data_IF_344582548343
#
_entry.id   IF_344582548343
#
_cell.length_a   1.000
_cell.length_b   1.000
_cell.length_c   1.000
_cell.angle_alpha   90.00
_cell.angle_beta   90.00
_cell.angle_gamma   90.00
#
_symmetry.space_group_name_H-M   'P 1'
#
loop_
_entity.id
_entity.type
_entity.pdbx_description
1 polymer ?
#
# COMPACT_ATOMS: atom_id res chain seq x y z
N UNK A 1 -18.34 -6.77 -47.23
CA UNK A 1 -17.10 -6.31 -48.24
C UNK A 1 -16.82 -4.87 -47.56
N UNK A 2 -16.35 -3.55 -47.29
CA UNK A 2 -15.77 -2.92 -47.12
C UNK A 2 -14.63 -3.18 -45.49
N UNK A 3 -14.95 -4.13 -44.71
CA UNK A 3 -14.01 -4.50 -43.51
C UNK A 3 -13.60 -5.63 -43.89
N UNK A 4 -13.98 -6.63 -44.34
CA UNK A 4 -12.44 -7.67 -45.05
C UNK A 4 -11.77 -6.98 -46.03
N UNK A 5 -12.11 -6.00 -47.23
CA UNK A 5 -10.96 -5.09 -47.96
C UNK A 5 -10.15 -4.18 -46.79
N UNK A 6 -10.07 -3.40 -45.51
CA UNK A 6 -9.77 -3.15 -44.90
C UNK A 6 -8.83 -3.91 -43.87
N UNK A 7 -9.09 -4.86 -43.25
CA UNK A 7 -8.08 -5.91 -42.96
C UNK A 7 -7.55 -6.77 -43.67
N UNK A 8 -7.49 -6.74 -45.14
CA UNK A 8 -6.91 -6.89 -45.67
C UNK A 8 -5.47 -6.14 -46.18
N UNK A 9 -5.81 -5.14 -46.17
CA UNK A 9 -4.59 -3.78 -46.57
C UNK A 9 -4.02 -3.78 -44.68
N UNK A 10 -4.56 -3.80 -43.71
CA UNK A 10 -4.21 -3.84 -42.78
C UNK A 10 -2.83 -5.34 -42.55
N UNK A 11 -3.08 -6.00 -42.58
CA UNK A 11 -2.34 -7.46 -42.97
C UNK A 11 -1.28 -7.29 -43.98
N UNK A 12 -1.79 -6.77 -45.20
CA UNK A 12 -0.43 -6.44 -46.21
C UNK A 12 0.32 -5.56 -46.00
N UNK A 13 -0.17 -4.55 -44.84
CA UNK A 13 0.83 -3.07 -44.35
C UNK A 13 1.61 -4.20 -43.19
N UNK A 14 0.84 -4.84 -42.10
CA UNK A 14 1.98 -5.76 -41.50
C UNK A 14 3.29 -6.53 -41.80
N UNK A 15 2.95 -7.19 -42.94
CA UNK A 15 3.78 -8.08 -43.56
C UNK A 15 5.02 -7.06 -44.59
N UNK A 16 4.59 -6.26 -44.45
CA UNK A 16 6.25 -5.35 -45.60
C UNK A 16 7.23 -5.26 -44.16
N UNK A 17 6.16 -4.43 -43.06
CA UNK A 17 7.34 -3.84 -41.81
C UNK A 17 8.15 -5.40 -41.24
N UNK A 18 7.94 -6.69 -41.26
CA UNK A 18 8.99 -7.79 -41.11
C UNK A 18 9.69 -8.04 -42.00
N UNK A 19 9.91 -7.09 -42.92
CA UNK A 19 11.45 -7.96 -44.13
C UNK A 19 11.95 -6.95 -43.74
N UNK A 20 12.05 -5.79 -43.45
CA UNK A 20 13.35 -4.89 -43.36
C UNK A 20 14.77 -5.57 -42.21
N UNK A 21 15.37 -6.38 -42.32
CA UNK A 21 16.49 -7.00 -42.17
C UNK A 21 17.24 -8.09 -43.08
N UNK A 22 18.26 -7.17 -44.12
CA UNK A 22 19.36 -8.16 -44.38
C UNK A 22 20.08 -7.11 -44.91
N UNK A 23 21.73 -7.50 -44.42
CA UNK A 23 22.85 -7.03 -44.30
C UNK A 23 23.29 -6.21 -45.55
N UNK A 24 24.25 -5.10 -45.55
CA UNK A 24 25.75 -5.39 -45.99
C UNK A 24 26.41 -4.01 -45.58
N UNK A 25 27.67 -4.25 -44.77
CA UNK A 25 29.12 -3.34 -45.37
C UNK A 25 29.37 -1.85 -45.46
N UNK A 26 29.45 -1.65 -44.23
CA UNK A 26 31.64 -1.38 -44.31
C UNK A 26 31.90 0.70 -45.08
N UNK A 27 32.30 1.47 -43.57
CA UNK A 27 33.56 1.88 -43.93
C UNK A 27 33.52 2.70 -42.71
N UNK A 28 34.72 2.89 -41.89
CA UNK A 28 35.77 3.20 -41.35
C UNK A 28 36.11 4.97 -41.25
N UNK A 29 36.81 5.42 -40.08
CA UNK A 29 37.92 5.13 -39.37
C UNK A 29 38.34 5.18 -38.06
N UNK A 30 38.74 4.38 -37.06
CA UNK A 30 40.04 4.69 -36.50
C UNK A 30 40.35 5.94 -35.37
N UNK A 31 41.33 5.93 -34.81
CA UNK A 31 40.99 5.37 -33.10
C UNK A 31 41.79 6.98 -31.94
N UNK A 32 40.81 6.62 -31.08
CA UNK A 32 42.08 6.65 -29.43
C UNK A 32 41.77 6.21 -28.06
N UNK A 33 42.44 5.55 -27.38
CA UNK A 33 43.49 5.44 -26.60
C UNK A 33 41.91 5.23 -25.39
N UNK A 34 42.51 4.20 -24.57
CA UNK A 34 42.84 3.92 -23.75
C UNK A 34 42.80 4.78 -22.42
N UNK A 35 42.52 4.52 -21.03
CA UNK A 35 43.01 2.89 -20.21
C UNK A 35 41.70 2.30 -19.22
N UNK A 36 42.15 1.11 -18.66
CA UNK A 36 41.69 0.90 -17.20
C UNK A 36 42.86 -0.34 -16.92
N UNK A 37 42.88 -0.61 -15.77
CA UNK A 37 42.34 -0.50 -14.33
C UNK A 37 42.95 -0.44 -13.24
N UNK A 38 42.06 -0.32 -12.31
CA UNK A 38 43.48 -0.48 -10.53
C UNK A 38 41.85 -0.71 -9.81
N UNK A 39 41.45 -1.37 -8.85
CA UNK A 39 41.58 -2.83 -7.88
C UNK A 39 42.17 -2.27 -6.65
N UNK A 40 41.72 -3.27 -5.49
CA UNK A 40 42.18 -3.21 -4.02
C UNK A 40 41.22 -2.02 -3.59
N UNK A 41 41.11 -2.23 -1.91
CA UNK A 41 41.14 -3.30 -1.26
C UNK A 41 40.11 -3.74 -0.36
N UNK A 42 39.94 -4.70 0.31
CA UNK A 42 39.20 -5.62 1.63
C UNK A 42 39.53 -5.49 3.15
N UNK A 43 38.96 -4.96 3.84
CA UNK A 43 38.93 -5.78 5.43
C UNK A 43 37.82 -6.20 5.92
N UNK A 44 38.19 -7.08 6.98
CA UNK A 44 36.77 -7.83 7.65
C UNK A 44 37.76 -7.95 9.12
N UNK A 45 36.67 -8.38 10.43
CA UNK A 45 36.77 -8.48 11.28
C UNK A 45 36.66 -7.24 12.47
N UNK A 46 36.10 -7.54 13.52
CA UNK A 46 36.31 -8.37 14.23
C UNK A 46 35.15 -7.82 16.13
N UNK A 47 34.66 -8.17 17.15
CA UNK A 47 33.91 -9.37 17.26
C UNK A 47 33.54 -9.44 19.13
N UNK A 48 32.20 -10.38 19.18
CA UNK A 48 31.72 -10.76 20.33
C UNK A 48 30.76 -9.11 20.99
N UNK A 49 29.85 -9.37 22.25
CA UNK A 49 29.43 -10.61 22.90
C UNK A 49 28.23 -9.93 24.25
N UNK A 50 27.14 -10.40 23.95
CA UNK A 50 26.56 -11.06 25.44
C UNK A 50 26.50 -10.28 26.51
N UNK A 51 24.99 -9.64 27.01
CA UNK A 51 25.01 -9.10 28.68
C UNK A 51 23.83 -9.59 29.36
N UNK A 52 23.28 -10.64 29.79
CA UNK A 52 22.02 -11.10 30.23
C UNK A 52 21.54 -10.44 31.67
N UNK A 53 20.62 -9.89 32.07
CA UNK A 53 20.00 -9.89 33.26
C UNK A 53 18.78 -9.61 33.27
N UNK A 54 17.46 -10.75 33.61
CA UNK A 54 17.55 -11.30 34.65
C UNK A 54 17.18 -11.07 36.32
N UNK A 55 15.70 -10.50 36.75
CA UNK A 55 14.99 -10.56 38.25
C UNK A 55 13.10 -10.03 37.52
N UNK A 56 13.04 -10.84 37.87
CA UNK A 56 11.94 -11.47 38.91
C UNK A 56 12.04 -11.18 40.14
N UNK A 57 10.14 -10.69 39.98
CA UNK A 57 9.43 -10.79 41.15
C UNK A 57 9.34 -10.43 42.69
N UNK A 58 8.38 -9.94 43.20
CA UNK A 58 8.15 -10.21 44.54
C UNK A 58 6.86 -9.76 44.81
N UNK A 59 5.79 -10.78 45.25
CA UNK A 59 4.33 -10.82 45.60
C UNK A 59 4.51 -10.74 47.32
N UNK A 60 3.45 -9.63 47.76
CA UNK A 60 2.41 -9.62 48.75
C UNK A 60 3.05 -10.17 50.07
N UNK A 61 2.21 -9.54 51.13
CA UNK A 61 1.76 -10.06 52.18
C UNK A 61 1.58 -9.45 53.50
N UNK A 62 0.30 -9.01 53.55
CA UNK A 62 -0.63 -8.62 55.26
C UNK A 62 0.45 -7.64 56.20
N UNK A 63 -0.23 -7.22 57.15
CA UNK A 63 -2.04 -7.66 57.62
C UNK A 63 -2.94 -6.23 58.24
N UNK A 64 -4.42 -7.26 58.22
CA UNK A 64 -5.19 -6.78 59.00
C UNK A 64 -4.45 -6.22 60.05
N UNK A 65 -5.97 -5.43 61.58
CA UNK A 65 -7.33 -5.28 61.15
C UNK A 65 -8.32 -4.10 61.17
N UNK A 66 -9.51 -4.71 61.12
CA UNK A 66 -10.39 -4.27 62.62
C UNK A 66 -11.93 -3.19 62.06
N UNK A 67 -12.82 -3.98 62.26
CA UNK A 67 -14.15 -3.37 62.34
C UNK A 67 -15.24 -2.93 61.26
N UNK A 68 -16.48 -3.93 61.27
CA UNK A 68 -17.74 -3.57 60.56
C UNK A 68 -18.24 -1.68 60.88
N UNK A 69 -18.88 -1.06 59.84
CA UNK A 69 -19.65 -0.68 60.26
C UNK A 69 -20.79 -0.53 58.98
N UNK A 70 -21.70 -1.03 58.95
CA UNK A 70 -22.75 -0.79 57.65
C UNK A 70 -23.65 0.93 57.78
N UNK A 71 -23.70 1.78 56.28
CA UNK A 71 -24.79 2.57 56.24
C UNK A 71 -24.36 3.25 54.84
N UNK A 72 -25.22 2.56 53.45
CA UNK A 72 -25.74 3.52 52.50
C UNK A 72 -25.31 5.14 52.29
N UNK A 73 -24.52 5.43 51.15
CA UNK A 73 -24.60 6.48 50.40
C UNK A 73 -23.99 6.12 49.01
N UNK A 74 -24.44 6.61 48.50
CA UNK A 74 -24.68 6.78 46.84
C UNK A 74 -23.79 5.99 45.88
N UNK A 75 -24.25 5.40 44.99
CA UNK A 75 -23.91 4.90 43.43
C UNK A 75 -23.52 6.11 42.70
N UNK A 76 -21.84 6.65 42.67
CA UNK A 76 -21.06 7.10 42.04
C UNK A 76 -21.11 6.62 40.29
N UNK A 77 -21.58 6.91 39.45
CA UNK A 77 -21.20 6.72 37.96
C UNK A 77 -20.06 5.77 37.91
N UNK A 78 -20.62 4.45 37.53
CA UNK A 78 -18.87 3.90 37.12
C UNK A 78 -18.07 4.62 36.13
N UNK A 79 -16.78 4.66 36.07
CA UNK A 79 -15.89 4.95 34.70
C UNK A 79 -16.46 4.23 33.77
N UNK A 80 -16.97 4.97 32.78
CA UNK A 80 -17.34 4.35 31.69
C UNK A 80 -16.34 3.82 30.67
N UNK A 81 -15.36 2.99 30.28
CA UNK A 81 -14.01 2.41 29.97
C UNK A 81 -14.48 2.95 28.50
N UNK A 82 -14.24 3.43 27.72
CA UNK A 82 -14.09 3.55 26.32
C UNK A 82 -12.93 3.30 25.64
N UNK A 83 -13.74 1.72 25.75
CA UNK A 83 -12.88 1.12 24.41
C UNK A 83 -12.62 2.21 23.05
N UNK A 84 -11.30 2.38 22.50
CA UNK A 84 -11.18 2.22 21.53
C UNK A 84 -11.20 1.83 20.42
N UNK A 85 -12.00 1.86 19.60
CA UNK A 85 -11.80 0.97 18.21
C UNK A 85 -11.12 0.92 17.42
N UNK A 86 -9.77 0.01 16.86
CA UNK A 86 -9.03 -0.51 16.14
C UNK A 86 -9.44 0.00 14.83
N UNK A 87 -9.13 1.53 14.04
CA UNK A 87 -9.23 1.20 12.84
C UNK A 87 -8.73 0.42 11.76
N UNK A 88 -9.95 -0.50 11.18
CA UNK A 88 -9.35 -1.47 9.83
C UNK A 88 -9.99 -0.89 8.75
N UNK A 89 -9.15 -0.65 7.34
CA UNK A 89 -9.50 -0.33 6.33
C UNK A 89 -9.20 -1.69 5.45
N UNK A 90 -10.23 -2.00 4.08
CA UNK A 90 -9.89 -3.28 3.58
C UNK A 90 -10.27 -2.34 2.40
N UNK A 91 -10.13 -3.40 1.05
CA UNK A 91 -9.78 -2.92 -0.47
C UNK A 91 -10.62 -4.20 -1.45
N UNK A 92 -11.41 -3.72 -2.38
CA UNK A 92 -12.22 -5.03 -2.69
C UNK A 92 -12.04 -4.47 -4.19
N UNK A 93 -12.22 -5.47 -4.59
CA UNK A 93 -12.61 -5.26 -6.58
C UNK A 93 -14.09 -4.54 -6.35
N UNK A 94 -14.65 -3.93 -6.97
CA UNK A 94 -15.98 -3.63 -6.92
C UNK A 94 -16.53 -4.34 -7.67
N UNK A 95 -17.47 -5.01 -7.25
CA UNK A 95 -18.53 -5.48 -7.99
C UNK A 95 -20.12 -5.04 -7.50
N UNK A 96 -20.65 -5.18 -9.00
CA UNK A 96 -22.32 -4.93 -8.47
C UNK A 96 -23.15 -5.66 -7.12
N UNK A 97 -22.75 -6.47 -6.50
CA UNK A 97 -23.39 -6.89 -5.36
C UNK A 97 -22.51 -6.15 -4.29
N UNK A 98 -21.35 -5.65 -4.42
CA UNK A 98 -20.81 -4.70 -3.18
C UNK A 98 -21.33 -3.20 -3.14
N UNK A 99 -21.60 -2.61 -4.49
CA UNK A 99 -21.87 -1.60 -4.68
C UNK A 99 -23.52 -1.23 -4.50
N UNK A 100 -24.24 -2.56 -4.65
CA UNK A 100 -25.63 -2.30 -4.25
C UNK A 100 -25.98 -2.31 -2.87
N UNK A 101 -25.30 -2.85 -1.81
CA UNK A 101 -24.74 -2.53 -0.35
C UNK A 101 -25.01 -1.45 0.33
N UNK A 102 -24.73 -0.74 -0.48
CA UNK A 102 -24.16 1.40 -0.04
C UNK A 102 -25.21 2.16 -0.91
N UNK A 103 -25.59 2.98 0.02
CA UNK A 103 -26.87 4.06 -0.82
C UNK A 103 -25.94 4.91 -1.57
N UNK A 104 -24.49 5.59 -1.52
CA UNK A 104 -23.72 6.67 -2.05
C UNK A 104 -22.37 6.27 -1.93
N UNK A 105 -21.21 6.63 -2.68
CA UNK A 105 -19.80 6.57 -2.64
C UNK A 105 -19.50 7.88 -2.42
N UNK A 106 -18.22 8.40 -1.95
CA UNK A 106 -17.22 8.70 -2.08
C UNK A 106 -16.59 8.57 -3.27
N UNK A 107 -16.33 9.01 -4.74
CA UNK A 107 -15.46 9.05 -5.72
C UNK A 107 -14.72 9.28 -6.70
N UNK A 108 -13.33 8.84 -6.83
CA UNK A 108 -12.51 8.84 -8.08
C UNK A 108 -12.14 8.49 -9.14
N UNK A 109 -12.51 9.11 -10.70
CA UNK A 109 -12.13 8.52 -11.35
C UNK A 109 -11.19 8.95 -11.91
N UNK A 110 -9.86 8.20 -12.36
CA UNK A 110 -8.89 8.70 -13.23
C UNK A 110 -9.38 8.23 -14.57
N UNK A 111 -9.82 7.66 -14.94
CA UNK A 111 -9.78 7.08 -16.37
C UNK A 111 -11.80 6.34 -16.42
N UNK A 112 -12.33 6.69 -17.40
CA UNK A 112 -13.43 6.18 -17.92
C UNK A 112 -13.18 4.92 -18.73
N UNK A 113 -11.98 4.55 -19.01
CA UNK A 113 -11.67 3.63 -20.17
C UNK A 113 -11.77 2.14 -19.27
N UNK A 114 -10.80 1.28 -19.67
CA UNK A 114 -10.84 0.01 -19.50
C UNK A 114 -9.97 0.08 -17.96
N UNK A 115 -10.64 -0.12 -16.84
CA UNK A 115 -9.90 0.78 -15.74
C UNK A 115 -10.55 -0.36 -14.90
N UNK A 116 -9.61 -0.67 -13.24
CA UNK A 116 -9.42 -1.77 -12.09
C UNK A 116 -10.58 -0.46 -11.61
N UNK A 117 -11.81 -1.00 -10.66
CA UNK A 117 -12.86 -0.01 -9.86
C UNK A 117 -12.68 -0.97 -8.51
N UNK A 118 -11.79 -0.34 -7.76
CA UNK A 118 -12.03 -0.75 -6.27
C UNK A 118 -12.54 0.11 -5.18
N UNK A 119 -13.10 -0.57 -4.47
CA UNK A 119 -13.83 0.20 -3.19
C UNK A 119 -13.54 0.17 -1.74
N UNK A 120 -12.64 0.99 -1.23
CA UNK A 120 -11.85 0.62 0.35
C UNK A 120 -13.27 0.91 1.11
N UNK A 121 -13.50 0.28 2.09
CA UNK A 121 -14.15 0.32 3.27
C UNK A 121 -13.60 0.49 4.36
N UNK A 122 -14.19 0.67 5.75
CA UNK A 122 -14.21 0.62 7.08
C UNK A 122 -14.98 0.39 8.26
N UNK A 123 -13.81 -0.30 9.46
CA UNK A 123 -15.30 -0.42 10.35
C UNK A 123 -15.75 0.44 11.36
N UNK A 124 -14.75 1.52 11.47
CA UNK A 124 -14.99 2.98 11.79
C UNK A 124 -14.74 3.95 11.53
N UNK A 125 -15.85 5.56 12.05
CA UNK A 125 -15.06 7.03 11.24
C UNK A 125 -13.67 7.35 11.39
N UNK A 126 -12.92 7.26 9.89
CA UNK A 126 -11.45 7.42 10.12
C UNK A 126 -11.38 8.96 9.43
N UNK A 127 -10.10 9.60 9.77
CA UNK A 127 -10.17 11.24 9.79
C UNK A 127 -8.84 11.50 8.96
N UNK A 128 -8.85 11.94 7.67
CA UNK A 128 -7.89 12.72 6.94
C UNK A 128 -7.76 11.37 6.18
N UNK A 129 -8.34 10.67 5.63
CA UNK A 129 -8.02 9.47 4.45
C UNK A 129 -7.95 9.99 3.22
N UNK A 130 -6.67 9.83 2.73
CA UNK A 130 -6.23 9.90 1.27
C UNK A 130 -6.10 8.48 0.08
N UNK A 131 -6.25 9.14 -1.00
CA UNK A 131 -5.46 7.65 -2.05
C UNK A 131 -4.73 8.64 -2.98
N UNK A 132 -3.51 7.98 -2.58
CA UNK A 132 -1.93 8.06 -2.73
C UNK A 132 -1.24 7.52 -4.45
N UNK A 133 -0.52 8.70 -4.82
CA UNK A 133 0.24 7.76 -5.58
C UNK A 133 1.77 7.12 -4.77
N UNK A 134 1.93 5.98 -5.07
CA UNK A 134 3.57 5.01 -4.51
C UNK A 134 4.16 5.31 -5.44
N UNK A 135 5.64 6.07 -5.04
CA UNK A 135 6.91 5.04 -5.43
C UNK A 135 7.65 4.47 -5.26
N UNK A 136 8.83 3.46 -5.57
CA UNK A 136 9.50 2.96 -4.99
C UNK A 136 11.01 3.38 -5.30
N UNK A 137 11.96 2.61 -4.02
CA UNK A 137 13.30 3.03 -4.76
C UNK A 137 13.37 1.35 -4.35
N UNK A 138 14.43 0.44 -5.37
CA UNK A 138 15.35 -0.37 -5.02
C UNK A 138 16.71 -0.21 -4.34
N UNK A 139 16.90 -1.40 -3.12
CA UNK A 139 18.42 -1.19 -3.12
C UNK A 139 18.41 -2.84 -2.57
N UNK A 140 19.75 -3.10 -3.13
CA UNK A 140 20.07 -4.64 -2.99
C UNK A 140 18.99 -5.68 -3.17
N UNK A 141 18.31 -5.74 -4.04
CA UNK A 141 16.54 -6.51 -4.19
C UNK A 141 15.99 -6.11 -3.39
N UNK A 142 15.88 -5.30 -2.37
CA UNK A 142 14.68 -4.66 -1.81
C UNK A 142 13.84 -3.45 -1.97
N UNK A 143 12.90 -3.25 -1.91
CA UNK A 143 11.89 -2.33 -2.20
C UNK A 143 11.57 -1.27 -1.10
N UNK A 144 11.87 -0.21 -1.17
CA UNK A 144 11.00 0.84 0.05
C UNK A 144 10.09 1.53 -0.81
N UNK A 145 9.24 1.61 -0.38
CA UNK A 145 7.97 2.36 -0.95
C UNK A 145 7.71 3.77 -0.10
N UNK A 146 7.31 4.60 -0.96
CA UNK A 146 6.76 6.13 -0.66
C UNK A 146 6.14 6.77 -0.94
N UNK A 147 5.50 8.02 -0.26
CA UNK A 147 4.01 8.39 -0.91
C UNK A 147 5.01 10.04 -2.21
N UNK A 148 4.14 9.38 -3.18
CA UNK A 148 4.43 10.75 -4.41
C UNK A 148 3.85 11.97 -4.34
N UNK A 149 2.07 11.29 -3.81
CA UNK A 149 1.50 12.65 -3.57
C UNK A 149 -0.11 12.23 -3.75
N UNK A 150 -1.16 12.91 -3.14
CA UNK A 150 -2.35 12.92 -2.56
C UNK A 150 -2.89 13.39 -3.71
N UNK A 151 -3.68 11.75 -4.18
CA UNK A 151 -4.86 11.75 -5.83
C UNK A 151 -6.09 12.53 -5.21
N UNK A 152 -6.38 11.90 -4.20
CA UNK A 152 -8.01 12.67 -3.78
C UNK A 152 -7.92 12.51 -2.41
N UNK A 153 -8.74 13.54 -1.34
CA UNK A 153 -8.59 12.94 0.40
C UNK A 153 -10.27 13.30 0.68
N UNK A 154 -10.74 12.76 1.59
CA UNK A 154 -11.93 12.42 2.41
C UNK A 154 -11.65 12.94 4.02
N UNK A 155 -12.22 13.68 4.51
CA UNK A 155 -12.14 14.58 5.58
C UNK A 155 -12.68 13.20 6.76
N UNK A 156 -13.90 12.98 6.47
CA UNK A 156 -14.32 11.98 7.03
C UNK A 156 -14.65 10.65 6.36
N UNK A 157 -14.06 9.59 6.61
CA UNK A 157 -14.22 8.18 5.44
C UNK A 157 -14.66 7.57 6.99
N UNK A 158 -16.07 7.36 6.20
CA UNK A 158 -16.92 6.74 7.46
C UNK A 158 -17.44 4.81 6.59
N UNK A 159 -17.86 4.13 7.24
CA UNK A 159 -18.24 2.75 7.06
C UNK A 159 -19.85 3.12 6.04
N UNK A 160 -20.85 3.56 6.01
CA UNK A 160 -21.96 4.23 5.10
C UNK A 160 -21.58 4.61 4.03
N UNK A 161 -20.70 5.49 4.20
CA UNK A 161 -20.15 5.88 2.63
C UNK A 161 -19.15 5.44 1.57
N UNK A 162 -18.68 3.98 1.55
CA UNK A 162 -17.43 3.77 0.98
C UNK A 162 -16.85 4.27 0.29
N UNK A 163 -15.38 4.62 -0.43
CA UNK A 163 -14.50 5.00 -1.22
C UNK A 163 -14.70 4.21 -2.54
N UNK A 164 -15.13 4.95 -3.91
CA UNK A 164 -14.65 3.87 -4.67
C UNK A 164 -14.02 4.75 -5.62
N UNK A 165 -12.83 3.70 -6.62
CA UNK A 165 -12.21 4.65 -7.40
C UNK A 165 -11.67 3.71 -8.34
N UNK A 166 -11.36 4.88 -10.14
CA UNK A 166 -10.73 3.74 -10.45
C UNK A 166 -9.89 4.65 -11.60
N UNK A 167 -9.29 3.64 -12.04
CA UNK A 167 -7.80 3.94 -12.49
C UNK A 167 -7.53 2.86 -14.09
N UNK A 168 -6.22 2.97 -14.69
CA UNK A 168 -5.34 1.89 -15.20
C UNK A 168 -4.56 1.80 -14.78
N UNK A 169 -4.60 0.34 -14.47
CA UNK A 169 -3.14 -0.23 -13.28
C UNK A 169 -2.22 -0.28 -14.77
N UNK A 170 -0.88 0.07 -14.25
CA UNK A 170 0.47 0.18 -14.91
C UNK A 170 1.79 -0.88 -14.58
N UNK A 171 1.73 -1.80 -15.05
CA UNK A 171 2.99 -3.16 -14.55
C UNK A 171 2.30 -3.58 -13.16
N UNK A 172 3.14 -3.99 -12.54
CA UNK A 172 3.25 -5.56 -11.42
C UNK A 172 3.80 -4.91 -10.27
N UNK A 173 4.27 -2.89 -10.15
CA UNK A 173 4.88 -2.54 -9.25
C UNK A 173 3.79 -2.09 -9.06
N UNK A 174 3.28 -1.84 -7.50
CA UNK A 174 2.36 -0.70 -6.67
C UNK A 174 2.95 0.58 -7.06
N UNK A 175 1.36 1.33 -7.39
CA UNK A 175 1.96 2.81 -8.04
C UNK A 175 0.68 3.60 -7.42
N UNK A 176 -0.14 2.64 -6.38
CA UNK A 176 -1.25 3.35 -5.82
C UNK A 176 -1.71 2.84 -4.38
N UNK A 177 -1.90 3.57 -3.56
CA UNK A 177 -1.98 3.26 -2.06
C UNK A 177 -3.13 4.38 -1.48
N UNK A 178 -3.09 4.44 0.04
CA UNK A 178 -3.76 5.41 0.88
C UNK A 178 -2.96 5.53 2.26
N UNK A 179 -3.56 6.66 2.67
CA UNK A 179 -2.98 7.17 4.11
C UNK A 179 -4.19 7.32 4.78
N UNK A 180 -4.26 7.75 6.07
CA UNK A 180 -4.73 8.07 6.96
C UNK A 180 -4.37 7.86 8.17
N UNK A 181 -5.22 9.47 9.41
CA UNK A 181 -4.67 9.17 10.46
C UNK A 181 -5.65 8.28 11.56
N UNK A 182 -4.76 7.02 12.04
CA UNK A 182 -5.22 5.81 13.15
C UNK A 182 -5.76 6.76 14.70
N UNK A 183 -6.43 5.76 15.18
CA UNK A 183 -6.90 5.91 16.63
C UNK A 183 -5.49 6.27 17.44
N UNK A 184 -4.26 6.14 17.50
CA UNK A 184 -3.37 6.61 18.29
C UNK A 184 -2.29 8.40 17.47
N UNK A 185 -3.69 8.66 16.71
CA UNK A 185 -3.16 10.20 15.92
C UNK A 185 -1.64 10.15 15.33
N UNK A 186 -1.85 8.76 14.43
CA UNK A 186 0.04 8.69 13.76
C UNK A 186 -0.83 8.36 12.01
N UNK A 187 -0.38 9.44 10.94
CA UNK A 187 -0.37 9.18 9.76
C UNK A 187 0.04 7.59 9.52
N UNK A 188 -0.88 6.77 9.15
CA UNK A 188 -0.78 5.29 8.69
C UNK A 188 -0.78 5.35 6.60
N UNK A 189 0.48 4.49 6.42
CA UNK A 189 0.72 4.76 4.87
C UNK A 189 0.29 3.17 4.19
N UNK A 190 -0.27 2.71 3.56
CA UNK A 190 -0.41 1.24 2.96
C UNK A 190 0.04 1.50 0.95
N UNK A 191 0.61 0.59 0.67
CA UNK A 191 0.20 0.59 -0.80
C UNK A 191 -0.82 -0.99 -1.50
N UNK A 192 -0.67 -0.05 -2.67
CA UNK A 192 -2.14 -1.81 -2.68
C UNK A 192 -1.68 -2.35 -3.70
N UNK A 193 -1.82 -4.00 -3.61
CA UNK A 193 -1.36 -5.20 -4.06
C UNK A 193 -2.12 -6.08 -4.28
N UNK A 194 -1.71 -6.31 -5.60
CA UNK A 194 -2.91 -8.12 -5.47
C UNK A 194 -1.94 -9.16 -4.76
N UNK A 195 -2.93 -10.39 -4.21
CA UNK A 195 -2.00 -11.49 -3.80
C UNK A 195 -1.84 -12.29 -4.84
N UNK A 196 -0.06 -12.50 -4.86
CA UNK A 196 -0.14 -13.87 -6.01
C UNK A 196 -0.71 -15.35 -6.09
N UNK A 197 -1.10 -15.19 -4.72
CA UNK A 197 -2.30 -16.80 -4.75
C UNK A 197 -3.38 -16.88 -5.26
N UNK A 198 -3.98 -15.81 -4.95
CA UNK A 198 -5.78 -16.07 -5.86
C UNK A 198 -6.02 -14.51 -5.90
N UNK A 199 -5.08 -13.57 -5.94
CA UNK A 199 -5.71 -12.13 -6.50
C UNK A 199 -6.14 -11.34 -6.01
N UNK A 200 -6.85 -11.71 -4.85
CA UNK A 200 -7.29 -10.50 -3.60
C UNK A 200 -6.58 -8.96 -4.08
N UNK A 201 -7.08 -8.12 -3.36
CA UNK A 201 -6.82 -7.24 -2.80
C UNK A 201 -5.82 -7.12 -1.77
N UNK A 202 -4.76 -6.49 -1.34
CA UNK A 202 -3.84 -6.38 -0.32
C UNK A 202 -3.71 -5.23 0.08
N UNK A 203 -3.90 -4.35 1.33
CA UNK A 203 -3.23 -3.11 1.59
C UNK A 203 -1.98 -3.34 2.28
N UNK A 204 -0.69 -3.06 2.52
CA UNK A 204 0.35 -3.58 2.76
C UNK A 204 0.98 -2.05 3.47
N UNK A 205 1.82 -1.98 4.45
CA UNK A 205 2.00 -0.90 5.19
C UNK A 205 3.11 -1.11 4.99
N UNK A 206 3.98 0.68 4.61
CA UNK A 206 5.05 0.50 4.59
C UNK A 206 5.34 2.44 5.74
N UNK A 207 6.86 2.32 5.83
CA UNK A 207 6.82 3.53 6.60
C UNK A 207 7.52 4.16 5.54
N UNK A 208 6.84 5.94 5.43
CA UNK A 208 7.31 7.18 4.44
C UNK A 208 8.21 7.51 5.01
N UNK A 209 9.23 7.61 4.83
CA UNK A 209 10.83 8.66 5.04
C UNK A 209 11.92 8.92 4.30
#
# INVERSE_FOLDING_TARGET
MKKAQLILLLVLALAILLTACADSSASGSDPTQTTKPSTSETEEESKETEATTTTTEKTTEAPEPTTFTTEQVTEAPEPTVSIVEKVMITADYASDEILSSYDSFSEFIESEDISQRIIFTTNVGVKSFSFIEVIYKEKDGEFAFFENGVLYSIEDFSPEKPFLVSWMETGAIPNRGISFVDESDTTRYFYLASSGEDGSLILAEFQNE
#
